data_IF_708652052306
#
_entry.id   IF_708652052306
#
_cell.length_a   1.000
_cell.length_b   1.000
_cell.length_c   1.000
_cell.angle_alpha   90.00
_cell.angle_beta   90.00
_cell.angle_gamma   90.00
#
_symmetry.space_group_name_H-M   'P 1'
#
loop_
_entity.id
_entity.type
_entity.pdbx_description
1 polymer ?
#
# COMPACT_ATOMS: atom_id res chain seq x y z
N UNK A 1 -29.42 -3.69 -7.56
CA UNK A 1 -28.49 -2.38 -8.26
C UNK A 1 -28.55 -2.47 -9.86
N UNK A 2 -28.05 -1.73 -10.74
CA UNK A 2 -28.03 -1.86 -12.23
C UNK A 2 -26.51 -2.90 -12.23
N UNK A 3 -27.10 -3.78 -13.06
CA UNK A 3 -25.55 -4.45 -13.28
C UNK A 3 -25.03 -3.95 -14.70
N UNK A 4 -23.84 -3.48 -14.54
CA UNK A 4 -23.33 -2.94 -16.17
C UNK A 4 -21.90 -3.73 -16.23
N UNK A 5 -21.53 -4.01 -17.41
CA UNK A 5 -20.30 -4.86 -17.31
C UNK A 5 -19.64 -4.16 -18.58
N UNK A 6 -18.54 -4.96 -18.85
CA UNK A 6 -17.25 -4.39 -20.12
C UNK A 6 -17.91 -5.18 -21.31
N UNK A 7 -18.16 -4.28 -22.29
CA UNK A 7 -19.27 -5.13 -23.70
C UNK A 7 -17.89 -5.65 -24.01
N UNK A 8 -16.72 -5.46 -23.86
CA UNK A 8 -15.72 -6.25 -25.26
C UNK A 8 -14.96 -7.72 -24.04
N UNK A 9 -15.76 -7.66 -22.95
CA UNK A 9 -15.45 -9.44 -22.22
C UNK A 9 -16.79 -10.44 -22.10
N UNK A 10 -16.58 -11.19 -22.90
CA UNK A 10 -17.87 -11.91 -22.57
C UNK A 10 -17.18 -12.83 -20.98
N UNK A 11 -16.35 -13.27 -20.60
CA UNK A 11 -16.61 -13.09 -19.09
C UNK A 11 -17.20 -12.25 -18.62
N UNK A 12 -17.00 -11.13 -18.26
CA UNK A 12 -17.73 -10.03 -17.87
C UNK A 12 -19.48 -9.89 -18.22
N UNK A 13 -19.88 -9.81 -19.27
CA UNK A 13 -20.90 -10.61 -19.81
C UNK A 13 -21.25 -11.80 -19.08
N UNK A 14 -21.03 -12.83 -19.30
CA UNK A 14 -21.38 -13.91 -18.45
C UNK A 14 -21.61 -14.18 -17.02
N UNK A 15 -21.00 -13.42 -16.23
CA UNK A 15 -20.77 -13.33 -14.78
C UNK A 15 -21.92 -12.17 -14.38
N UNK A 16 -22.61 -11.23 -15.25
CA UNK A 16 -23.39 -10.09 -14.94
C UNK A 16 -24.76 -10.91 -15.28
N UNK A 17 -24.93 -12.06 -16.52
CA UNK A 17 -26.35 -12.50 -16.98
C UNK A 17 -26.36 -13.34 -15.53
N UNK A 18 -25.29 -13.93 -15.36
CA UNK A 18 -25.29 -14.98 -13.85
C UNK A 18 -26.05 -14.20 -12.22
N UNK A 19 -25.28 -13.23 -12.19
CA UNK A 19 -25.85 -12.71 -11.16
C UNK A 19 -27.07 -11.62 -11.25
N UNK A 20 -27.91 -11.48 -12.86
CA UNK A 20 -28.93 -10.92 -12.25
C UNK A 20 -29.61 -12.08 -12.38
N UNK A 21 -29.81 -13.28 -13.67
CA UNK A 21 -30.51 -14.98 -12.91
C UNK A 21 -30.39 -15.25 -11.51
N UNK A 22 -29.47 -14.78 -10.36
CA UNK A 22 -29.94 -15.41 -9.26
C UNK A 22 -29.81 -14.38 -8.45
N UNK A 23 -29.91 -13.00 -8.79
CA UNK A 23 -30.77 -11.99 -8.17
C UNK A 23 -32.24 -12.05 -8.36
N UNK A 24 -32.71 -12.35 -9.43
CA UNK A 24 -34.45 -12.47 -10.12
C UNK A 24 -34.96 -13.48 -9.64
N UNK A 25 -34.22 -15.04 -9.31
CA UNK A 25 -34.98 -16.20 -9.11
C UNK A 25 -34.56 -16.09 -7.72
N UNK A 26 -33.71 -15.45 -6.74
CA UNK A 26 -32.97 -15.81 -5.38
C UNK A 26 -32.79 -17.23 -5.54
N UNK A 27 -31.62 -17.43 -4.72
CA UNK A 27 -31.32 -18.63 -4.07
C UNK A 27 -32.57 -19.37 -3.85
N UNK A 28 -33.00 -21.36 -4.26
CA UNK A 28 -33.94 -21.88 -4.14
C UNK A 28 -34.70 -21.67 -2.13
N UNK A 29 -33.93 -21.29 -1.83
CA UNK A 29 -34.37 -21.14 0.00
C UNK A 29 -34.46 -19.82 0.52
N UNK A 30 -35.85 -19.30 0.99
CA UNK A 30 -36.33 -18.04 1.03
C UNK A 30 -35.05 -17.20 0.99
N UNK A 31 -34.23 -16.49 0.00
CA UNK A 31 -33.28 -15.55 -0.03
C UNK A 31 -33.54 -14.59 -0.47
N UNK A 32 -35.56 -15.06 -1.59
CA UNK A 32 -36.21 -13.68 -2.55
C UNK A 32 -36.30 -12.42 -1.93
N UNK A 33 -36.48 -12.33 -0.40
CA UNK A 33 -36.71 -11.21 0.72
C UNK A 33 -35.14 -10.90 1.11
N UNK A 34 -34.37 -11.56 0.57
CA UNK A 34 -33.18 -10.69 0.74
C UNK A 34 -32.42 -9.48 0.12
N UNK A 35 -33.16 -9.62 -1.44
CA UNK A 35 -32.62 -8.50 -2.45
C UNK A 35 -33.85 -7.48 -2.76
N UNK A 36 -35.26 -7.71 -1.97
CA UNK A 36 -36.20 -6.95 -2.02
C UNK A 36 -35.43 -5.92 -0.90
N UNK A 37 -34.54 -4.92 -1.52
CA UNK A 37 -34.40 -3.64 -0.38
C UNK A 37 -35.88 -2.62 -0.60
N UNK A 38 -36.77 -2.68 0.27
CA UNK A 38 -37.83 -1.57 0.08
C UNK A 38 -37.81 -0.43 -0.79
N UNK A 39 -38.93 -0.30 -1.46
CA UNK A 39 -38.95 0.55 -2.60
C UNK A 39 -38.85 2.11 -1.70
N UNK A 40 -38.67 2.34 -0.92
CA UNK A 40 -38.00 3.48 0.13
C UNK A 40 -36.79 4.18 -0.12
N UNK A 41 -35.85 3.33 -1.04
CA UNK A 41 -34.54 3.62 -1.13
C UNK A 41 -34.06 3.11 -2.46
N UNK A 42 -34.65 4.00 -3.78
CA UNK A 42 -34.12 4.13 -5.13
C UNK A 42 -32.62 4.83 -5.07
N UNK A 43 -31.49 3.72 -4.46
CA UNK A 43 -30.29 3.94 -4.75
C UNK A 43 -30.03 4.15 -6.07
N UNK A 44 -29.33 4.62 -6.71
CA UNK A 44 -28.94 4.60 -7.99
C UNK A 44 -27.49 3.90 -7.67
N UNK A 45 -27.03 2.81 -7.46
CA UNK A 45 -26.48 1.84 -7.03
C UNK A 45 -26.02 0.93 -8.62
N UNK A 46 -24.84 0.88 -9.23
CA UNK A 46 -24.51 0.42 -10.04
C UNK A 46 -23.48 -0.79 -9.53
N UNK A 47 -23.39 -1.78 -9.97
CA UNK A 47 -22.72 -3.09 -10.19
C UNK A 47 -21.97 -2.80 -11.16
N UNK A 48 -20.79 -2.64 -11.20
CA UNK A 48 -19.62 -2.73 -12.48
C UNK A 48 -18.83 -3.86 -12.47
N UNK A 49 -18.79 -4.84 -13.59
CA UNK A 49 -18.26 -6.10 -13.89
C UNK A 49 -16.90 -5.80 -15.10
N UNK A 50 -16.15 -5.55 -14.87
CA UNK A 50 -14.75 -5.44 -15.49
C UNK A 50 -13.82 -6.55 -15.79
N UNK A 51 -13.02 -6.63 -16.59
CA UNK A 51 -12.39 -7.84 -17.21
C UNK A 51 -10.93 -6.89 -16.88
N UNK A 52 -9.88 -7.59 -16.27
CA UNK A 52 -8.55 -6.88 -15.86
C UNK A 52 -7.47 -6.69 -17.69
N UNK A 53 -8.23 -7.75 -18.35
CA UNK A 53 -7.15 -7.50 -19.85
C UNK A 53 -7.62 -6.46 -20.32
N UNK A 54 -8.28 -5.11 -20.25
CA UNK A 54 -8.80 -3.75 -20.40
C UNK A 54 -7.67 -3.36 -20.05
N UNK A 55 -7.34 -3.59 -18.87
CA UNK A 55 -5.55 -2.76 -17.87
C UNK A 55 -4.78 -3.90 -17.63
N UNK A 56 -4.04 -4.11 -18.33
CA UNK A 56 -2.62 -5.04 -18.15
C UNK A 56 -1.58 -4.01 -17.76
N UNK A 57 -1.76 -2.95 -17.85
CA UNK A 57 -0.36 -2.33 -17.20
C UNK A 57 -0.74 -2.09 -15.94
N UNK A 58 -1.40 -1.11 -15.51
CA UNK A 58 -2.14 -0.59 -13.56
C UNK A 58 -1.47 -1.85 -12.88
N UNK A 59 -1.20 -3.13 -12.47
CA UNK A 59 -1.19 -4.23 -11.76
C UNK A 59 1.06 -4.12 -11.78
N UNK A 60 1.42 -3.98 -12.80
CA UNK A 60 2.65 -4.26 -13.23
C UNK A 60 3.15 -2.48 -12.96
N UNK A 61 2.76 -1.73 -12.84
CA UNK A 61 3.50 -1.07 -12.07
C UNK A 61 4.14 -0.45 -10.84
N UNK A 62 5.20 -0.16 -10.88
CA UNK A 62 5.54 0.13 -9.54
C UNK A 62 4.76 1.43 -8.84
N UNK A 63 3.92 1.06 -7.41
CA UNK A 63 3.21 2.02 -6.80
C UNK A 63 4.01 2.83 -5.62
N UNK A 64 3.44 3.86 -5.23
CA UNK A 64 4.45 4.68 -4.42
C UNK A 64 3.44 5.01 -3.22
N UNK A 65 2.32 4.54 -3.04
CA UNK A 65 1.09 4.96 -2.14
C UNK A 65 0.98 3.57 -0.84
N UNK A 66 1.27 3.94 0.49
CA UNK A 66 2.14 3.51 1.44
C UNK A 66 1.38 2.04 1.36
N UNK A 67 -0.21 1.49 1.53
CA UNK A 67 -0.74 -0.06 1.39
C UNK A 67 0.10 -0.75 0.15
N UNK A 68 0.30 0.11 -1.20
CA UNK A 68 0.50 -0.72 -2.22
C UNK A 68 2.50 -1.11 -2.29
N UNK A 69 3.15 -0.33 -1.92
CA UNK A 69 4.42 -0.53 -1.36
C UNK A 69 4.27 -1.32 -0.29
N UNK A 70 3.77 -1.37 0.64
CA UNK A 70 3.79 -2.62 1.25
C UNK A 70 3.52 -4.09 0.86
N UNK A 71 2.12 -4.21 0.23
CA UNK A 71 2.09 -4.92 -0.64
C UNK A 71 2.92 -5.81 -1.48
N UNK A 72 3.41 -4.56 -2.36
CA UNK A 72 4.50 -5.24 -3.52
C UNK A 72 5.65 -5.45 -2.76
N UNK A 73 6.68 -4.50 -2.24
CA UNK A 73 7.43 -5.15 -1.80
C UNK A 73 8.35 -5.68 -0.48
N UNK A 74 6.94 -5.85 0.77
CA UNK A 74 7.09 -6.41 1.86
C UNK A 74 6.47 -7.79 2.06
N UNK A 75 4.60 -7.31 0.81
CA UNK A 75 3.96 -8.33 1.05
C UNK A 75 3.03 -8.47 2.41
N UNK A 76 1.49 -8.40 2.01
CA UNK A 76 0.40 -8.56 2.92
C UNK A 76 0.17 -9.58 2.92
N UNK A 77 -0.23 -10.86 4.29
CA UNK A 77 -0.97 -11.56 3.81
C UNK A 77 -2.09 -11.87 5.39
N UNK A 78 -3.18 -11.83 4.72
CA UNK A 78 -4.40 -12.07 5.89
C UNK A 78 -3.81 -10.45 6.89
N UNK A 79 -3.53 -9.62 6.39
CA UNK A 79 -3.62 -8.57 6.79
C UNK A 79 -2.07 -8.43 8.01
N UNK A 80 -1.24 -9.05 7.61
CA UNK A 80 0.08 -9.67 8.47
C UNK A 80 1.06 -9.30 7.42
N UNK A 81 2.17 -8.40 7.82
CA UNK A 81 3.50 -7.93 7.03
C UNK A 81 4.35 -8.70 7.71
N UNK A 82 5.29 -9.29 7.34
CA UNK A 82 7.04 -9.74 7.73
C UNK A 82 7.69 -9.09 7.51
N UNK A 83 7.86 -7.96 8.53
CA UNK A 83 9.04 -7.04 8.81
C UNK A 83 10.82 -8.39 8.87
N UNK A 84 10.59 -9.46 9.32
CA UNK A 84 11.57 -9.93 9.61
C UNK A 84 12.72 -10.13 8.34
N UNK A 85 12.60 -9.83 7.29
CA UNK A 85 13.63 -9.66 6.48
C UNK A 85 14.60 -8.29 6.54
N UNK A 86 14.03 -7.74 6.90
CA UNK A 86 14.42 -6.05 6.70
C UNK A 86 15.23 -5.56 8.13
N UNK A 87 14.15 -5.97 9.31
CA UNK A 87 14.70 -5.58 10.23
C UNK A 87 15.55 -6.52 11.19
N UNK A 88 16.73 -6.68 11.37
CA UNK A 88 17.57 -7.81 12.69
C UNK A 88 16.93 -8.33 13.64
N UNK A 89 15.85 -8.09 13.99
CA UNK A 89 14.95 -8.74 15.12
C UNK A 89 14.26 -9.73 14.92
N UNK A 90 14.46 -11.17 15.54
CA UNK A 90 13.91 -12.36 15.01
C UNK A 90 12.09 -11.99 15.21
N UNK A 91 11.42 -12.68 14.41
CA UNK A 91 10.16 -12.91 14.01
C UNK A 91 9.10 -11.74 14.53
N UNK A 92 8.80 -10.65 13.49
CA UNK A 92 8.21 -9.30 13.82
C UNK A 92 7.47 -9.23 12.45
N UNK A 93 5.96 -10.32 12.89
CA UNK A 93 4.82 -9.95 11.99
C UNK A 93 4.30 -8.82 12.67
N UNK A 94 3.64 -7.85 11.84
CA UNK A 94 2.78 -6.90 11.87
C UNK A 94 1.81 -7.28 11.39
N UNK A 95 0.35 -6.34 12.04
CA UNK A 95 -0.98 -6.30 11.77
C UNK A 95 -1.07 -5.40 11.50
N UNK A 96 -1.88 -5.30 10.30
CA UNK A 96 -2.35 -3.79 9.73
C UNK A 96 -3.83 -3.88 9.26
N UNK A 97 -4.64 -2.80 10.78
CA UNK A 97 -6.02 -2.86 10.85
C UNK A 97 -6.69 -1.57 10.31
N UNK A 98 -7.01 -1.22 9.69
CA UNK A 98 -7.44 0.14 9.65
C UNK A 98 -8.88 0.27 10.78
N UNK A 99 -9.09 -0.44 10.82
CA UNK A 99 -10.31 -0.43 12.09
C UNK A 99 -9.58 0.46 13.82
N UNK A 100 -8.49 -0.41 13.58
CA UNK A 100 -7.47 -0.48 14.92
C UNK A 100 -6.41 0.43 15.20
N UNK A 101 -6.28 0.88 13.97
CA UNK A 101 -5.11 1.90 13.96
C UNK A 101 -5.16 3.21 12.90
N UNK A 102 -5.47 4.31 13.64
CA UNK A 102 -5.47 5.50 13.34
C UNK A 102 -4.71 6.19 12.43
N UNK A 103 -3.44 5.83 12.40
CA UNK A 103 -2.33 5.98 11.71
C UNK A 103 -2.02 5.40 10.42
N UNK A 104 -2.44 4.19 10.37
CA UNK A 104 -2.94 3.26 8.95
C UNK A 104 -3.63 3.59 8.45
N UNK A 105 -4.98 4.28 9.17
CA UNK A 105 -6.22 4.83 8.34
C UNK A 105 -5.93 6.16 7.30
N UNK A 106 -5.42 6.92 8.29
CA UNK A 106 -4.95 8.18 7.68
C UNK A 106 -3.81 7.87 6.77
N UNK A 107 -2.39 7.19 6.43
CA UNK A 107 -1.30 7.25 5.61
C UNK A 107 -1.99 6.06 4.72
N UNK A 108 -2.82 5.54 4.93
CA UNK A 108 -2.94 4.14 3.20
C UNK A 108 -2.56 4.67 2.71
N UNK A 109 -3.31 5.67 1.83
CA UNK A 109 -3.10 6.03 0.45
C UNK A 109 -2.08 7.62 0.38
N UNK A 110 -1.66 7.47 1.43
CA UNK A 110 -0.61 8.66 1.54
C UNK A 110 0.88 8.01 0.34
N UNK A 111 1.62 9.55 -0.47
CA UNK A 111 2.80 9.00 -1.14
C UNK A 111 3.58 8.72 -0.12
N UNK A 112 4.29 7.97 -0.71
CA UNK A 112 5.87 7.82 0.48
C UNK A 112 6.52 9.03 0.81
N UNK A 113 6.64 9.60 -0.17
CA UNK A 113 7.17 11.18 0.16
C UNK A 113 6.76 11.87 1.06
N UNK A 114 5.43 11.41 1.62
CA UNK A 114 4.64 12.18 2.68
C UNK A 114 4.76 11.65 3.67
N UNK A 115 5.09 10.18 3.69
CA UNK A 115 4.79 9.40 5.13
C UNK A 115 5.73 10.02 6.17
N UNK A 116 6.89 10.04 5.81
CA UNK A 116 8.22 10.59 6.76
C UNK A 116 8.19 11.85 7.31
N UNK A 117 7.08 13.10 6.55
CA UNK A 117 6.98 13.74 7.25
C UNK A 117 5.60 13.36 8.45
N UNK A 118 4.80 12.70 8.26
CA UNK A 118 3.53 12.44 9.00
C UNK A 118 4.09 11.59 10.06
N UNK A 119 5.13 10.89 9.73
CA UNK A 119 6.07 10.13 10.86
C UNK A 119 6.39 10.90 12.16
N UNK A 120 7.35 12.25 11.45
CA UNK A 120 7.74 13.10 12.11
C UNK A 120 7.23 13.71 12.81
N UNK A 121 5.55 14.34 12.31
CA UNK A 121 4.68 15.18 13.03
C UNK A 121 4.67 14.19 14.62
N UNK A 122 4.47 13.10 14.47
CA UNK A 122 3.96 11.96 15.63
C UNK A 122 4.71 12.01 16.40
N UNK A 123 6.13 11.72 16.08
CA UNK A 123 7.12 11.71 16.87
C UNK A 123 7.51 12.70 17.89
N UNK A 124 7.31 14.24 16.73
CA UNK A 124 7.45 15.77 17.79
C UNK A 124 6.54 15.59 18.95
N UNK A 125 5.25 15.58 18.20
CA UNK A 125 3.83 15.57 19.08
C UNK A 125 4.69 14.79 20.77
N UNK A 126 4.91 13.55 20.44
CA UNK A 126 5.47 13.06 21.73
C UNK A 126 6.60 13.57 22.68
N UNK A 127 7.32 13.68 21.73
CA UNK A 127 8.48 14.78 22.29
C UNK A 127 7.93 15.82 23.03
N UNK A 128 6.85 16.71 22.62
CA UNK A 128 6.52 17.58 23.46
C UNK A 128 5.91 17.07 24.78
N UNK A 129 4.96 15.80 24.49
CA UNK A 129 4.40 15.59 25.54
C UNK A 129 5.05 14.99 27.10
N UNK A 130 6.35 14.24 26.62
CA UNK A 130 7.38 13.97 27.45
C UNK A 130 8.04 14.83 28.20
N UNK A 131 7.75 16.15 28.02
CA UNK A 131 8.64 17.28 28.13
C UNK A 131 9.77 17.30 28.98
N UNK A 132 9.78 16.74 30.14
CA UNK A 132 11.08 16.68 31.08
C UNK A 132 12.11 15.54 31.16
N UNK A 133 11.05 14.44 30.48
CA UNK A 133 11.82 12.85 30.92
C UNK A 133 13.68 12.82 30.08
N UNK A 134 13.15 13.37 28.65
CA UNK A 134 13.77 13.11 27.57
C UNK A 134 15.09 14.21 27.24
N UNK A 135 14.61 15.34 27.91
CA UNK A 135 15.26 16.53 27.58
C UNK A 135 16.74 16.44 28.56
N UNK A 136 17.28 15.52 29.18
CA UNK A 136 18.34 15.95 29.78
C UNK A 136 19.28 14.96 29.16
N UNK A 137 19.69 14.44 28.51
CA UNK A 137 20.83 13.77 27.33
C UNK A 137 20.42 13.89 26.34
N UNK A 138 20.81 14.43 25.31
CA UNK A 138 20.92 14.28 23.79
C UNK A 138 19.66 14.58 22.98
N UNK A 139 18.47 14.67 23.85
CA UNK A 139 17.35 14.56 23.39
C UNK A 139 16.51 16.04 22.56
N UNK A 140 17.20 16.49 21.82
CA UNK A 140 16.78 17.93 21.21
C UNK A 140 17.47 16.95 19.68
N UNK A 141 17.80 16.13 19.85
CA UNK A 141 17.97 15.45 17.96
C UNK A 141 17.42 15.87 17.24
N UNK A 142 17.56 16.83 15.90
CA UNK A 142 16.14 17.23 15.05
C UNK A 142 15.96 16.19 14.23
N UNK A 143 15.43 15.33 14.43
CA UNK A 143 14.59 14.18 13.76
C UNK A 143 14.25 14.69 12.33
N UNK A 144 15.70 14.19 11.57
CA UNK A 144 15.01 15.22 9.77
C UNK A 144 15.02 13.42 9.01
N UNK A 145 15.23 12.33 9.62
CA UNK A 145 14.79 11.25 8.51
C UNK A 145 14.59 9.97 9.01
N UNK A 146 13.97 9.39 7.88
CA UNK A 146 13.17 7.86 8.99
C UNK A 146 14.35 7.22 9.82
N UNK A 147 15.45 7.11 9.09
CA UNK A 147 16.81 6.31 9.87
C UNK A 147 17.16 7.39 11.57
N UNK A 148 16.98 8.57 11.63
CA UNK A 148 16.83 9.19 12.91
C UNK A 148 15.74 9.00 13.85
N UNK A 149 14.39 8.45 13.33
CA UNK A 149 13.56 8.44 13.82
C UNK A 149 13.47 6.98 14.64
N UNK A 150 14.11 5.73 13.84
CA UNK A 150 14.47 4.31 14.06
C UNK A 150 15.43 4.59 15.21
N UNK A 151 16.48 5.37 14.92
CA UNK A 151 17.46 5.40 16.05
C UNK A 151 17.17 6.06 17.35
N UNK A 152 15.88 6.76 17.15
CA UNK A 152 15.06 7.54 18.64
C UNK A 152 14.36 6.28 18.55
N UNK A 153 13.51 5.65 18.40
CA UNK A 153 13.10 4.41 19.08
C UNK A 153 14.12 3.30 19.54
N UNK A 154 15.11 3.34 18.80
CA UNK A 154 15.99 2.13 19.68
C UNK A 154 16.71 2.74 20.80
N UNK A 155 16.68 3.78 20.84
CA UNK A 155 17.22 4.20 22.55
C UNK A 155 16.28 5.17 23.24
N UNK A 156 15.22 4.66 22.99
CA UNK A 156 13.71 5.09 23.85
C UNK A 156 12.98 4.10 24.01
N UNK A 157 13.22 3.04 25.04
CA UNK A 157 11.68 2.07 24.62
C UNK A 157 10.83 2.19 24.77
N UNK A 158 10.82 3.26 26.05
CA UNK A 158 9.35 3.73 26.64
C UNK A 158 8.51 4.39 25.67
N UNK A 159 9.09 5.28 24.41
CA UNK A 159 8.12 5.82 23.20
C UNK A 159 7.68 4.14 22.68
N UNK A 160 8.73 2.79 22.49
CA UNK A 160 7.50 1.81 21.66
C UNK A 160 6.67 1.71 22.43
N UNK A 161 6.61 1.52 24.06
CA UNK A 161 6.13 0.95 24.82
C UNK A 161 4.03 1.73 24.18
N UNK A 162 4.62 3.12 24.77
CA UNK A 162 3.50 4.00 24.69
C UNK A 162 2.82 4.12 23.39
N UNK A 163 3.52 4.37 22.14
CA UNK A 163 3.58 4.30 20.80
C UNK A 163 3.83 3.51 20.09
N UNK A 164 3.24 2.51 20.38
CA UNK A 164 3.86 1.17 19.33
C UNK A 164 2.97 0.70 18.46
N UNK A 165 1.68 1.59 18.24
CA UNK A 165 1.79 1.31 16.79
C UNK A 165 2.26 2.23 15.68
N UNK A 166 2.49 3.61 16.29
CA UNK A 166 3.78 4.45 15.46
C UNK A 166 5.30 3.50 15.76
N UNK A 167 5.48 2.88 15.97
CA UNK A 167 6.61 1.95 16.12
C UNK A 167 6.55 1.00 15.26
N UNK A 168 5.70 0.63 15.06
CA UNK A 168 5.43 -0.68 13.66
C UNK A 168 5.62 0.40 12.35
N UNK A 169 4.71 1.44 12.11
CA UNK A 169 4.75 1.94 10.99
C UNK A 169 6.44 2.50 10.56
N UNK A 170 6.96 3.33 11.46
CA UNK A 170 8.26 3.25 11.49
C UNK A 170 9.39 2.54 10.69
N UNK A 171 9.07 1.40 11.59
CA UNK A 171 9.63 0.21 11.34
C UNK A 171 9.29 -0.85 9.39
N UNK A 172 8.57 -0.65 9.16
CA UNK A 172 8.01 -0.92 7.91
C UNK A 172 8.21 0.51 6.94
N UNK A 173 8.36 1.57 7.04
CA UNK A 173 8.45 2.63 6.70
C UNK A 173 9.86 2.64 6.08
N UNK A 174 10.80 2.50 7.30
CA UNK A 174 12.53 1.99 7.31
C UNK A 174 12.70 0.73 6.58
N UNK A 175 11.72 -0.52 6.52
CA UNK A 175 12.04 -1.41 5.71
C UNK A 175 11.73 -1.07 4.17
N UNK A 176 10.89 -0.80 3.61
CA UNK A 176 10.47 0.61 2.81
C UNK A 176 11.74 1.28 1.78
N UNK A 177 12.05 2.04 2.57
CA UNK A 177 13.20 2.64 2.41
C UNK A 177 14.10 1.79 2.05
N UNK A 178 14.63 1.15 2.93
CA UNK A 178 15.75 0.10 2.51
C UNK A 178 15.91 -0.38 0.87
N UNK A 179 14.39 -1.15 0.88
CA UNK A 179 14.22 -1.94 0.08
C UNK A 179 13.79 -0.99 -1.74
N UNK A 180 13.64 0.04 -1.57
CA UNK A 180 13.44 1.36 -2.17
C UNK A 180 14.63 1.78 -2.89
N UNK A 181 15.81 1.40 -1.82
CA UNK A 181 17.11 1.93 -2.07
C UNK A 181 18.30 0.51 -2.88
N UNK A 182 17.33 -0.27 -2.34
CA UNK A 182 18.45 -1.46 -2.50
C UNK A 182 17.94 -2.11 -4.32
N UNK A 183 16.67 -2.07 -4.43
CA UNK A 183 16.31 -2.19 -5.97
C UNK A 183 16.35 -1.51 -6.76
N UNK A 184 16.70 0.26 -6.82
CA UNK A 184 16.88 1.11 -7.27
C UNK A 184 15.34 1.83 -8.04
N UNK A 185 14.28 1.42 -7.08
CA UNK A 185 13.02 1.27 -7.86
C UNK A 185 12.42 2.53 -7.87
N UNK A 186 13.45 3.86 -7.60
CA UNK A 186 13.07 5.54 -7.68
C UNK A 186 13.15 5.62 -9.60
N UNK A 187 14.52 4.95 -10.34
CA UNK A 187 14.69 5.20 -11.43
C UNK A 187 14.11 3.76 -12.60
N UNK A 188 13.53 3.05 -11.70
CA UNK A 188 12.49 1.76 -12.69
C UNK A 188 11.42 2.48 -12.58
N UNK A 189 10.57 2.94 -11.80
CA UNK A 189 9.26 3.36 -11.72
C UNK A 189 9.16 4.68 -13.14
N UNK A 190 10.09 5.67 -13.06
CA UNK A 190 10.61 6.68 -13.99
C UNK A 190 10.10 6.27 -14.86
N UNK A 191 11.25 4.96 -15.67
CA UNK A 191 11.34 4.35 -16.76
C UNK A 191 9.85 3.63 -16.87
N UNK A 192 8.98 3.17 -16.18
CA UNK A 192 7.97 2.76 -16.08
C UNK A 192 6.86 3.62 -16.69
N UNK A 193 6.97 4.59 -15.68
CA UNK A 193 6.10 5.88 -16.11
C UNK A 193 6.34 6.53 -17.53
N UNK A 194 7.33 6.23 -18.03
CA UNK A 194 7.69 7.12 -18.99
C UNK A 194 7.31 5.97 -20.37
N UNK A 195 7.29 4.75 -20.09
CA UNK A 195 6.74 3.33 -21.25
C UNK A 195 5.06 3.25 -20.97
N UNK A 196 4.73 3.64 -19.97
CA UNK A 196 3.14 3.50 -20.10
C UNK A 196 2.75 4.97 -20.26
N UNK A 197 2.95 6.25 -20.02
CA UNK A 197 2.15 7.61 -20.31
C UNK A 197 2.71 8.47 -21.71
N UNK A 198 4.76 8.44 -22.21
CA UNK A 198 5.31 9.15 -22.87
C UNK A 198 5.08 8.39 -24.72
N UNK A 199 5.05 9.03 -25.57
CA UNK A 199 5.02 8.68 -27.00
C UNK A 199 6.73 8.58 -27.15
N UNK A 200 8.04 9.03 -26.52
CA UNK A 200 9.49 8.87 -27.09
C UNK A 200 10.05 7.66 -26.29
N UNK A 201 9.50 6.56 -27.32
CA UNK A 201 9.91 5.43 -27.18
C UNK A 201 11.55 5.09 -27.43
N UNK A 202 12.21 5.52 -27.97
CA UNK A 202 13.67 5.66 -28.78
C UNK A 202 14.36 5.47 -27.12
N UNK A 203 14.44 6.71 -26.28
CA UNK A 203 15.03 6.84 -24.85
C UNK A 203 14.85 5.68 -24.08
N UNK A 204 13.77 5.55 -23.76
CA UNK A 204 13.04 4.36 -22.61
C UNK A 204 13.57 3.14 -23.26
N UNK A 205 13.68 2.76 -24.82
CA UNK A 205 14.06 1.54 -25.09
C UNK A 205 15.97 1.16 -24.59
N UNK A 206 16.58 2.25 -25.07
CA UNK A 206 17.99 2.28 -24.67
C UNK A 206 18.28 2.29 -23.25
N UNK A 207 17.52 2.94 -22.31
CA UNK A 207 17.23 2.57 -20.82
C UNK A 207 16.70 0.77 -20.57
N UNK A 208 15.49 0.40 -21.13
CA UNK A 208 15.22 -0.67 -20.77
C UNK A 208 16.21 -1.72 -20.94
N UNK A 209 16.86 -1.64 -21.94
CA UNK A 209 18.13 -2.34 -22.28
C UNK A 209 19.26 -2.49 -21.60
N UNK A 210 19.64 -1.32 -20.95
CA UNK A 210 20.48 -1.08 -19.84
C UNK A 210 20.19 -1.46 -18.34
N UNK A 211 18.62 -1.68 -18.08
CA UNK A 211 18.24 -2.15 -16.91
C UNK A 211 18.13 -4.04 -16.84
N UNK A 212 17.87 -4.33 -18.04
CA UNK A 212 17.84 -5.84 -18.21
C UNK A 212 19.17 -6.37 -18.41
N UNK A 213 20.40 -5.65 -18.66
CA UNK A 213 21.96 -5.84 -18.72
C UNK A 213 22.13 -6.40 -17.62
N UNK A 214 21.77 -5.39 -16.23
CA UNK A 214 22.66 -4.59 -14.98
C UNK A 214 21.70 -6.31 -14.19
N UNK A 215 23.11 -6.92 -13.49
CA UNK A 215 22.83 -8.23 -12.56
C UNK A 215 22.13 -7.80 -11.11
N UNK A 216 22.27 -6.22 -10.95
CA UNK A 216 21.53 -6.15 -9.47
C UNK A 216 20.14 -5.88 -9.65
N UNK A 217 19.68 -6.23 -10.73
CA UNK A 217 17.95 -5.71 -10.72
C UNK A 217 17.35 -7.17 -10.57
N UNK A 218 16.55 -7.44 -10.07
CA UNK A 218 16.06 -8.53 -9.90
C UNK A 218 15.52 -9.35 -11.32
N UNK A 219 14.91 -10.28 -11.49
CA UNK A 219 14.62 -10.85 -12.43
C UNK A 219 13.05 -10.36 -12.86
N UNK A 220 12.27 -10.79 -11.74
CA UNK A 220 11.06 -9.82 -11.54
C UNK A 220 10.76 -8.47 -11.94
N UNK A 221 11.78 -7.52 -11.28
CA UNK A 221 11.42 -6.49 -12.15
C UNK A 221 12.34 -5.89 -13.93
N UNK A 222 12.82 -7.04 -14.13
CA UNK A 222 12.99 -7.32 -15.51
C UNK A 222 11.31 -7.71 -16.73
N UNK A 223 10.71 -8.10 -15.97
CA UNK A 223 10.01 -8.89 -17.02
C UNK A 223 8.56 -8.04 -16.76
#
# INVERSE_FOLDING_TARGET
PTIVYQRNSAIAQRIAEEIEDRVATGNNTSDFDLFRFGNNNKSNTALLILDRRDDPVTPLLNHWTYTAMIHENLGIRNNRVDVSKVSNQKEQEVVLSVQDDEFYRASQHMVFGELGSALKEVVDEFQKHEGNSIASGAGRAKLQSIEDIQRFMENYPEFKRQEGMVAKHVTITSALSKVTSERNLFDMSELEQELACNENLTEAFNRVETFVEDTNVSLEDKL
#
